data_IF_673987203054
#
_entry.id   IF_673987203054
#
_cell.length_a   1.000
_cell.length_b   1.000
_cell.length_c   1.000
_cell.angle_alpha   90.00
_cell.angle_beta   90.00
_cell.angle_gamma   90.00
#
_symmetry.space_group_name_H-M   'P 1'
#
loop_
_entity.id
_entity.type
_entity.pdbx_description
1 polymer ?
#
# COMPACT_ATOMS: atom_id res chain seq x y z
N UNK A 1 0.10 7.45 14.58
CA UNK A 1 0.24 5.46 14.14
C UNK A 1 1.99 6.10 13.68
N UNK A 2 2.96 4.53 14.15
CA UNK A 2 4.59 4.77 13.73
C UNK A 2 3.95 5.05 12.34
N UNK A 3 5.79 5.39 11.80
CA UNK A 3 6.16 5.63 10.74
C UNK A 3 7.58 5.31 10.40
N UNK A 4 7.49 4.55 9.48
CA UNK A 4 9.65 4.63 8.62
C UNK A 4 9.50 4.71 7.31
N UNK A 5 10.30 4.88 6.91
CA UNK A 5 11.00 4.46 5.28
C UNK A 5 12.32 4.18 5.45
N UNK A 6 12.61 2.94 4.81
CA UNK A 6 13.52 2.28 4.93
C UNK A 6 14.24 2.53 3.53
N UNK A 7 15.72 3.16 3.48
CA UNK A 7 16.18 3.40 2.50
C UNK A 7 17.04 2.55 1.42
N UNK A 8 17.26 1.66 2.37
CA UNK A 8 18.14 0.19 1.47
C UNK A 8 17.04 -0.21 0.24
N UNK A 9 17.33 -0.96 -0.74
CA UNK A 9 16.62 -2.40 -1.26
C UNK A 9 15.90 -2.72 -1.06
N UNK A 10 14.90 -3.40 -0.64
CA UNK A 10 14.28 -4.72 -0.04
C UNK A 10 12.82 -5.39 -0.73
N UNK A 11 13.23 -6.49 -1.28
CA UNK A 11 12.57 -6.75 -2.20
C UNK A 11 10.97 -7.66 -1.09
N UNK A 12 9.86 -7.16 -1.87
CA UNK A 12 8.93 -7.59 -1.64
C UNK A 12 8.29 -8.90 -2.28
N UNK A 13 7.96 -10.27 -1.33
CA UNK A 13 7.93 -11.54 -1.39
C UNK A 13 6.21 -12.25 -1.41
N UNK A 14 5.49 -11.08 -0.75
CA UNK A 14 4.32 -11.34 -0.10
C UNK A 14 4.99 -12.19 1.57
N UNK A 15 6.05 -12.61 1.78
CA UNK A 15 6.61 -12.88 3.07
C UNK A 15 6.26 -11.65 3.67
N UNK A 16 6.25 -10.70 3.74
CA UNK A 16 6.54 -9.25 4.83
C UNK A 16 4.67 -8.81 4.82
N UNK A 17 4.02 -9.49 4.33
CA UNK A 17 2.66 -9.51 4.66
C UNK A 17 1.94 -11.04 5.96
N UNK A 18 3.36 -10.62 6.93
CA UNK A 18 2.53 -11.11 7.73
C UNK A 18 2.27 -10.16 9.29
N UNK A 19 1.67 -10.55 9.92
CA UNK A 19 2.06 -10.56 11.51
C UNK A 19 3.35 -10.16 11.90
N UNK A 20 3.18 -9.13 12.87
CA UNK A 20 4.56 -8.64 13.38
C UNK A 20 5.98 -8.50 12.37
N UNK A 21 5.48 -8.19 11.41
CA UNK A 21 6.88 -8.29 10.67
C UNK A 21 7.59 -6.61 10.71
N UNK A 22 6.68 -5.64 10.71
CA UNK A 22 6.83 -4.43 11.46
C UNK A 22 8.11 -4.59 12.18
N UNK A 23 7.37 -4.77 13.16
CA UNK A 23 7.86 -5.12 14.82
C UNK A 23 9.38 -5.74 14.72
N UNK A 24 9.81 -6.83 14.22
CA UNK A 24 10.79 -7.96 14.32
C UNK A 24 11.67 -7.24 13.20
N UNK A 25 11.72 -6.27 12.41
CA UNK A 25 12.33 -5.48 11.01
C UNK A 25 12.86 -4.22 11.42
N UNK A 26 11.87 -3.41 12.08
CA UNK A 26 11.50 -1.97 12.32
C UNK A 26 11.80 -1.52 13.62
N UNK A 27 11.52 -2.55 14.46
CA UNK A 27 11.42 -2.45 16.09
C UNK A 27 10.08 -1.64 16.29
N UNK A 28 9.31 -1.59 15.74
CA UNK A 28 8.25 -0.36 15.78
C UNK A 28 7.08 -1.05 15.95
N UNK A 29 7.09 -0.66 17.75
CA UNK A 29 5.60 -1.36 17.96
C UNK A 29 4.12 -1.01 18.09
N UNK A 30 3.38 -1.53 17.24
CA UNK A 30 1.95 -1.10 17.66
C UNK A 30 1.80 -0.71 16.13
N UNK A 31 0.59 0.04 16.16
CA UNK A 31 0.39 0.38 14.18
C UNK A 31 1.01 1.04 13.80
N UNK A 32 1.38 0.82 12.89
CA UNK A 32 2.89 1.30 12.04
C UNK A 32 2.13 1.11 10.49
N UNK A 33 3.23 1.81 9.55
CA UNK A 33 3.01 1.73 8.10
C UNK A 33 5.00 2.41 7.59
N UNK A 34 5.41 1.46 6.94
CA UNK A 34 6.49 1.32 6.33
C UNK A 34 6.40 1.07 4.82
N UNK A 35 7.39 2.15 4.49
CA UNK A 35 7.51 1.96 2.97
C UNK A 35 8.87 1.78 2.78
N UNK A 36 9.10 1.23 1.60
CA UNK A 36 10.13 0.73 1.14
C UNK A 36 10.63 0.34 -0.21
N UNK A 37 11.45 0.52 -1.14
CA UNK A 37 11.67 -0.01 -2.49
C UNK A 37 12.30 -1.03 -3.05
N UNK A 38 11.87 -1.71 -3.84
CA UNK A 38 12.81 -3.37 -4.41
C UNK A 38 12.02 -3.84 -5.42
N UNK A 39 12.41 -4.98 -5.58
CA UNK A 39 11.79 -5.94 -6.98
C UNK A 39 10.44 -6.52 -5.83
N UNK A 40 9.57 -6.76 -6.48
CA UNK A 40 8.36 -7.72 -6.48
C UNK A 40 8.33 -8.90 -7.17
N UNK A 41 8.42 -9.88 -5.98
CA UNK A 41 7.89 -11.37 -7.10
C UNK A 41 7.34 -11.94 -6.05
N UNK A 42 5.85 -11.88 -6.28
CA UNK A 42 4.94 -12.68 -4.93
C UNK A 42 4.88 -14.24 -5.09
N UNK A 43 5.55 -15.34 -4.47
CA UNK A 43 5.17 -16.92 -4.84
C UNK A 43 3.68 -16.60 -4.65
N UNK A 44 3.55 -17.76 -5.10
CA UNK A 44 1.98 -18.39 -4.93
C UNK A 44 1.68 -18.78 -3.66
N UNK A 45 2.74 -19.48 -2.67
CA UNK A 45 1.93 -19.78 -1.82
C UNK A 45 2.10 -18.60 -0.27
N UNK A 46 2.62 -17.20 -0.99
CA UNK A 46 2.65 -16.08 -0.28
C UNK A 46 0.94 -15.10 -0.95
N UNK A 47 0.77 -15.60 -1.61
CA UNK A 47 -0.26 -14.61 -2.45
C UNK A 47 -1.85 -14.93 -1.60
N UNK A 48 -1.99 -13.58 -1.02
CA UNK A 48 -3.28 -13.85 -0.27
C UNK A 48 -4.41 -13.89 -1.27
N UNK A 49 -4.46 -12.70 -2.39
CA UNK A 49 -5.44 -12.67 -3.10
C UNK A 49 -5.99 -14.18 -3.98
N UNK A 50 -7.07 -14.72 -3.27
CA UNK A 50 -7.51 -16.04 -3.52
C UNK A 50 -8.43 -15.50 -4.87
N UNK A 51 -8.95 -14.93 -5.64
CA UNK A 51 -8.82 -14.93 -7.22
C UNK A 51 -7.51 -14.41 -7.99
N UNK A 52 -6.91 -13.96 -7.82
CA UNK A 52 -5.62 -14.08 -8.27
C UNK A 52 -4.89 -15.61 -8.02
N UNK A 53 -4.74 -16.09 -7.56
CA UNK A 53 -4.50 -18.03 -7.47
C UNK A 53 -5.52 -18.05 -7.73
N UNK A 54 -6.92 -18.23 -8.17
CA UNK A 54 -7.46 -19.06 -8.87
C UNK A 54 -7.11 -18.71 -10.68
N UNK A 55 -6.81 -17.58 -10.70
CA UNK A 55 -6.76 -16.91 -12.13
C UNK A 55 -5.23 -17.13 -12.96
N UNK A 56 -4.60 -17.78 -11.75
CA UNK A 56 -3.30 -18.54 -12.43
C UNK A 56 -2.13 -16.25 -12.30
N UNK A 57 -2.85 -15.64 -11.96
CA UNK A 57 -1.71 -14.29 -11.75
C UNK A 57 -0.68 -14.15 -11.41
N UNK A 58 0.76 -13.66 -11.84
CA UNK A 58 1.27 -13.40 -11.03
C UNK A 58 2.15 -12.06 -10.78
N UNK A 59 2.44 -11.70 -10.00
CA UNK A 59 2.79 -10.37 -8.91
C UNK A 59 4.14 -10.11 -9.09
N UNK A 60 4.54 -9.49 -10.42
CA UNK A 60 6.21 -9.48 -10.91
C UNK A 60 6.50 -7.95 -10.95
N UNK A 61 7.88 -7.60 -10.90
CA UNK A 61 8.11 -6.08 -11.53
C UNK A 61 9.50 -6.14 -10.98
N UNK A 62 9.99 -5.34 -11.81
CA UNK A 62 11.70 -5.03 -11.67
C UNK A 62 12.18 -3.86 -10.40
N UNK A 63 10.85 -2.88 -9.98
CA UNK A 63 11.03 -2.15 -9.33
C UNK A 63 9.87 -1.24 -9.00
N UNK A 64 9.11 -1.32 -7.46
CA UNK A 64 8.16 -0.78 -6.73
C UNK A 64 8.61 -0.02 -5.72
N UNK A 65 7.63 1.27 -5.12
CA UNK A 65 7.31 1.54 -3.96
C UNK A 65 6.30 1.15 -3.30
N UNK A 66 7.12 -0.04 -2.23
CA UNK A 66 5.87 -0.60 -1.46
C UNK A 66 5.19 -0.04 -0.16
N UNK A 67 4.30 -0.29 0.63
CA UNK A 67 4.03 0.27 1.47
C UNK A 67 3.21 -1.04 2.63
N UNK A 68 3.43 -0.88 3.91
CA UNK A 68 3.12 -2.40 4.55
C UNK A 68 2.86 -1.31 5.94
N UNK A 69 1.12 -1.49 6.28
CA UNK A 69 1.08 -1.29 7.68
C UNK A 69 -0.18 -2.13 8.03
N UNK A 70 0.19 -2.63 9.54
CA UNK A 70 -0.17 -3.23 10.47
C UNK A 70 -0.62 -2.41 11.24
N UNK A 71 -2.16 -3.24 11.60
CA UNK A 71 -3.15 -1.91 12.52
C UNK A 71 -3.96 -3.78 13.52
N UNK A 72 -3.45 -3.16 14.88
CA UNK A 72 -3.96 -4.14 15.74
C UNK A 72 -5.41 -4.37 16.64
N UNK A 73 -5.89 -4.38 15.34
CA UNK A 73 -7.42 -4.98 15.60
C UNK A 73 -7.75 -6.01 14.63
N UNK A 74 -9.27 -6.76 14.17
CA UNK A 74 -9.54 -7.86 13.89
C UNK A 74 -10.59 -7.34 12.69
N UNK A 75 -11.21 -6.26 11.81
CA UNK A 75 -12.00 -6.08 11.22
C UNK A 75 -11.69 -5.89 9.92
N UNK A 76 -11.68 -6.74 9.24
CA UNK A 76 -11.65 -7.18 7.76
C UNK A 76 -11.85 -6.34 6.80
N UNK A 77 -13.08 -5.82 7.07
CA UNK A 77 -13.92 -5.17 6.46
C UNK A 77 -13.91 -3.78 6.91
N UNK A 78 -12.73 -3.00 8.19
CA UNK A 78 -12.04 -2.00 8.24
C UNK A 78 -11.02 -1.82 7.62
N UNK A 79 -9.87 -3.17 7.99
CA UNK A 79 -9.02 -3.14 7.15
C UNK A 79 -9.10 -2.83 5.17
N UNK A 80 -9.64 -3.35 4.62
CA UNK A 80 -10.24 -3.00 3.34
C UNK A 80 -10.93 -1.43 2.90
N UNK A 81 -11.52 -1.31 4.00
CA UNK A 81 -11.36 0.63 4.12
C UNK A 81 -11.22 1.24 3.99
N UNK A 82 -9.14 0.81 4.82
CA UNK A 82 -8.55 1.52 4.95
C UNK A 82 -7.57 1.62 3.69
N UNK A 83 -7.26 -0.04 2.65
CA UNK A 83 -7.07 -0.08 1.91
C UNK A 83 -7.68 0.76 0.68
N UNK A 84 -8.74 0.88 0.68
CA UNK A 84 -9.32 1.46 -0.57
C UNK A 84 -9.07 3.16 -0.04
N UNK A 85 -9.45 3.58 1.35
CA UNK A 85 -8.95 5.00 1.92
C UNK A 85 -7.45 5.25 1.22
N UNK A 86 -6.45 4.50 1.44
CA UNK A 86 -5.29 4.70 1.50
C UNK A 86 -4.91 5.10 -0.55
N UNK A 87 -5.37 3.90 -1.06
CA UNK A 87 -5.69 4.39 -2.12
C UNK A 87 -6.04 5.56 -3.09
N UNK A 88 -7.46 5.87 -2.23
CA UNK A 88 -7.68 7.67 -2.92
C UNK A 88 -6.34 8.49 -2.46
N UNK A 89 -5.98 8.26 -1.57
CA UNK A 89 -5.06 9.36 -0.71
C UNK A 89 -3.53 9.51 -1.89
N UNK A 90 -3.24 8.38 -2.29
CA UNK A 90 -2.22 7.81 -3.26
C UNK A 90 -2.94 8.57 -4.47
N UNK A 91 -3.80 8.66 -5.23
CA UNK A 91 -4.34 8.94 -6.43
C UNK A 91 -4.56 10.45 -5.94
N UNK A 92 -5.66 10.87 -5.03
CA UNK A 92 -4.93 12.74 -4.42
C UNK A 92 -3.52 12.96 -4.61
N UNK A 93 -2.98 12.45 -4.11
CA UNK A 93 -1.57 13.24 -3.96
C UNK A 93 -0.95 13.32 -5.02
N UNK A 94 -1.18 12.30 -6.21
CA UNK A 94 -0.56 12.19 -7.29
C UNK A 94 -0.91 13.02 -8.33
N UNK A 95 -2.39 13.29 -8.22
CA UNK A 95 -3.13 14.33 -9.38
C UNK A 95 -2.21 15.69 -8.53
N UNK A 96 -2.15 16.17 -7.68
CA UNK A 96 -1.39 17.80 -7.28
C UNK A 96 -0.28 17.90 -8.07
N UNK A 97 0.74 16.57 -8.91
CA UNK A 97 1.83 17.00 -9.64
C UNK A 97 1.32 17.77 -10.78
N UNK A 98 2.17 18.91 -11.42
CA UNK A 98 1.94 19.23 -12.51
C UNK A 98 2.40 18.73 -13.43
N UNK A 99 1.51 18.14 -14.24
CA UNK A 99 1.40 17.31 -15.43
C UNK A 99 1.59 15.64 -14.84
N UNK A 100 0.87 15.54 -13.60
CA UNK A 100 0.35 14.33 -13.08
C UNK A 100 -0.27 13.48 -13.79
N UNK A 101 -0.45 11.79 -13.23
CA UNK A 101 -1.42 10.88 -14.24
C UNK A 101 -2.76 11.89 -14.39
N UNK A 102 -3.23 11.36 -15.73
CA UNK A 102 -4.70 11.14 -15.51
C UNK A 102 -5.35 9.74 -14.97
N UNK A 103 -5.25 10.08 -13.60
CA UNK A 103 -5.81 8.69 -12.95
C UNK A 103 -7.12 7.85 -13.29
N UNK A 104 -7.70 6.34 -13.05
CA UNK A 104 -8.82 6.24 -13.25
C UNK A 104 -8.27 5.28 -11.49
N UNK A 105 -9.18 5.02 -10.59
CA UNK A 105 -9.42 4.42 -9.89
C UNK A 105 -10.38 3.17 -10.06
N UNK A 106 -9.87 2.03 -9.68
CA UNK A 106 -11.07 0.86 -9.93
C UNK A 106 -10.89 0.49 -8.86
N UNK A 107 -11.46 0.39 -7.59
CA UNK A 107 -11.46 -0.07 -6.74
C UNK A 107 -10.27 0.06 -5.86
N UNK A 108 -9.12 -1.09 -5.69
CA UNK A 108 -8.20 -1.14 -4.75
C UNK A 108 -6.75 -0.91 -5.92
N UNK A 109 -7.07 -0.54 -7.54
CA UNK A 109 -6.23 -0.45 -8.45
C UNK A 109 -6.21 0.94 -8.69
N UNK A 110 -5.11 1.68 -9.24
CA UNK A 110 -4.96 2.84 -10.05
C UNK A 110 -4.61 2.42 -11.11
N UNK A 111 -4.94 3.40 -12.22
CA UNK A 111 -4.70 2.73 -14.00
C UNK A 111 -4.32 4.50 -14.40
N UNK A 112 -3.35 4.60 -15.59
CA UNK A 112 -3.50 5.64 -16.50
C UNK A 112 -3.67 4.97 -17.89
N UNK A 113 -4.54 5.39 -18.43
CA UNK A 113 -5.36 4.77 -19.44
C UNK A 113 -5.59 3.48 -19.23
N UNK A 114 -5.14 2.07 -19.76
CA UNK A 114 -5.41 0.64 -19.98
C UNK A 114 -4.18 -0.09 -18.76
N UNK A 115 -2.76 0.96 -18.93
CA UNK A 115 -1.93 0.61 -17.66
C UNK A 115 -1.94 0.79 -16.31
N UNK A 116 -1.68 -0.64 -15.78
CA UNK A 116 -1.92 -0.71 -14.28
C UNK A 116 -0.60 -0.24 -13.36
N UNK A 117 -0.82 0.80 -12.84
CA UNK A 117 0.27 1.64 -11.75
C UNK A 117 -0.05 1.05 -10.52
N UNK A 118 -0.79 0.61 -9.72
CA UNK A 118 -0.54 0.38 -8.64
C UNK A 118 -0.97 -1.58 -8.29
N UNK A 119 -0.46 -2.11 -7.48
CA UNK A 119 -0.95 -3.09 -6.73
C UNK A 119 -1.35 -3.63 -5.49
N UNK A 120 -2.81 -3.67 -4.75
CA UNK A 120 -2.53 -3.45 -3.49
C UNK A 120 -3.54 -4.84 -2.66
N UNK A 121 -3.16 -5.24 -1.60
CA UNK A 121 -3.93 -6.15 -1.13
C UNK A 121 -4.23 -5.87 0.78
N UNK A 122 -5.75 -6.43 1.26
CA UNK A 122 -5.91 -5.79 2.47
C UNK A 122 -6.09 -7.64 3.24
N UNK A 123 -5.71 -7.32 4.68
CA UNK A 123 -5.95 -8.98 5.02
C UNK A 123 -6.06 -9.29 6.60
N UNK A 124 -6.36 -9.95 7.09
CA UNK A 124 -6.22 -10.06 8.88
C UNK A 124 -5.41 -11.17 8.90
N UNK A 125 -5.00 -10.84 9.87
CA UNK A 125 -4.12 -12.19 11.06
C UNK A 125 -4.75 -12.57 12.19
N UNK A 126 -4.58 -13.84 13.04
CA UNK A 126 -4.83 -13.81 14.21
C UNK A 126 -4.84 -12.69 14.97
N UNK A 127 -3.67 -11.73 15.08
CA UNK A 127 -4.05 -10.89 16.12
C UNK A 127 -3.40 -8.99 15.36
N UNK A 128 -3.73 -9.14 13.69
CA UNK A 128 -3.79 -7.94 13.38
C UNK A 128 -4.78 -7.80 12.13
N UNK A 129 -4.80 -6.56 11.29
CA UNK A 129 -4.74 -6.52 10.00
C UNK A 129 -3.93 -5.95 9.47
N UNK A 130 -4.06 -6.39 7.83
CA UNK A 130 -2.52 -6.29 7.30
C UNK A 130 -2.91 -5.54 5.91
N UNK A 131 -2.24 -4.19 5.25
CA UNK A 131 -2.24 -3.23 3.76
C UNK A 131 -1.21 -3.69 3.42
N UNK A 132 -1.08 -4.25 2.27
CA UNK A 132 0.18 -3.99 1.25
C UNK A 132 -0.53 -2.95 0.27
N UNK A 133 0.61 -1.60 -0.27
CA UNK A 133 0.24 -1.35 -1.54
C UNK A 133 2.10 -1.36 -2.28
N UNK A 134 1.70 -1.35 -3.48
CA UNK A 134 3.04 -1.02 -4.48
C UNK A 134 2.72 -0.38 -5.80
N UNK A 135 3.54 0.55 -5.57
CA UNK A 135 3.68 1.66 -6.82
C UNK A 135 4.82 1.37 -7.74
N UNK A 136 4.29 1.09 -8.84
CA UNK A 136 5.45 0.49 -9.97
C UNK A 136 6.14 1.93 -10.58
N UNK A 137 7.64 1.82 -9.85
CA UNK A 137 8.94 2.43 -10.73
C UNK A 137 9.54 1.79 -11.62
N UNK A 138 9.51 0.61 -12.10
CA UNK A 138 10.01 -0.20 -13.20
C UNK A 138 9.40 -1.45 -13.28
N UNK A 139 8.23 -1.36 -14.45
CA UNK A 139 7.22 -2.58 -14.41
C UNK A 139 7.83 -3.28 -15.02
N UNK A 140 9.16 -3.56 -15.52
CA UNK A 140 10.15 -4.39 -16.76
C UNK A 140 9.45 -5.67 -15.41
N UNK A 141 9.21 -7.05 -16.43
CA UNK A 141 9.03 -8.31 -15.70
C UNK A 141 7.28 -8.29 -15.91
N UNK A 142 6.59 -7.52 -15.32
CA UNK A 142 5.05 -7.32 -15.07
C UNK A 142 4.20 -8.28 -15.91
N UNK A 143 3.53 -8.78 -15.79
CA UNK A 143 2.24 -9.59 -16.53
C UNK A 143 1.25 -8.76 -17.32
N UNK A 144 1.14 -7.86 -16.95
CA UNK A 144 0.64 -6.93 -17.37
C UNK A 144 0.80 -5.37 -17.98
N UNK A 145 0.51 -4.63 -18.78
CA UNK A 145 1.25 -3.57 -19.08
C UNK A 145 0.80 -2.37 -17.72
N UNK A 146 2.12 -1.69 -17.45
CA UNK A 146 2.82 -0.71 -16.23
C UNK A 146 2.54 0.43 -16.44
N UNK A 147 1.70 1.25 -15.77
CA UNK A 147 2.33 3.15 -15.74
C UNK A 147 3.63 2.71 -14.65
N UNK A 148 4.51 3.55 -14.71
CA UNK A 148 5.52 3.56 -13.64
C UNK A 148 5.46 5.47 -12.91
N UNK A 149 5.33 5.63 -12.17
CA UNK A 149 5.44 6.69 -11.09
C UNK A 149 6.11 8.19 -11.79
N UNK A 150 7.66 7.25 -12.56
CA UNK A 150 8.86 8.30 -13.02
C UNK A 150 8.22 9.03 -14.40
N UNK A 151 7.21 8.09 -15.02
CA UNK A 151 6.83 8.88 -15.96
C UNK A 151 6.55 10.37 -16.04
N UNK A 152 5.71 10.67 -14.63
CA UNK A 152 5.19 11.68 -14.06
C UNK A 152 6.59 12.91 -13.56
N UNK A 153 7.85 12.71 -13.58
CA UNK A 153 8.24 13.32 -12.85
C UNK A 153 8.42 13.20 -10.97
N UNK A 154 7.96 12.24 -10.96
CA UNK A 154 7.56 11.86 -9.45
C UNK A 154 8.95 11.12 -9.00
N UNK A 155 9.73 11.63 -8.15
CA UNK A 155 10.03 10.74 -6.97
C UNK A 155 9.73 9.74 -5.80
N UNK A 156 9.97 8.71 -6.38
CA UNK A 156 9.57 7.35 -5.14
C UNK A 156 10.00 8.09 -3.54
N UNK A 157 10.95 8.34 -3.45
CA UNK A 157 11.42 8.81 -1.91
C UNK A 157 10.76 9.85 -1.29
N UNK A 158 10.68 11.08 -2.08
CA UNK A 158 9.59 12.10 -1.56
C UNK A 158 8.00 11.52 -2.04
N UNK A 159 7.97 10.98 -2.42
CA UNK A 159 6.29 10.48 -2.63
C UNK A 159 6.08 9.42 -1.21
N UNK A 160 7.44 8.55 -1.20
CA UNK A 160 7.16 7.71 0.29
C UNK A 160 6.93 8.32 1.37
N UNK A 161 7.75 9.36 2.03
CA UNK A 161 7.75 10.08 2.88
C UNK A 161 6.27 11.12 3.46
N UNK A 162 5.81 11.64 2.27
CA UNK A 162 4.97 12.76 1.79
C UNK A 162 3.61 11.86 3.02
N UNK A 163 3.49 9.90 1.59
CA UNK A 163 2.33 9.38 1.82
C UNK A 163 2.54 8.38 3.37
N UNK A 164 3.69 8.55 4.05
CA UNK A 164 4.34 8.07 5.32
C UNK A 164 3.06 8.86 6.51
N UNK A 165 3.39 10.21 5.91
CA UNK A 165 3.00 11.51 7.10
C UNK A 165 1.60 11.35 7.05
N UNK A 166 1.26 11.51 5.57
CA UNK A 166 -0.42 11.65 5.31
C UNK A 166 -1.51 10.58 6.04
N UNK A 167 -0.75 9.15 5.30
CA UNK A 167 -1.71 7.97 6.15
C UNK A 167 -1.43 8.36 7.46
N UNK A 168 -0.28 8.62 8.26
CA UNK A 168 -0.37 8.46 9.59
C UNK A 168 -1.50 9.41 10.09
N UNK A 169 -1.18 10.62 9.85
CA UNK A 169 -2.23 12.14 9.94
C UNK A 169 -3.79 11.63 10.12
N UNK A 170 -4.04 10.85 9.12
CA UNK A 170 -5.47 10.56 8.93
C UNK A 170 -5.52 9.64 9.44
N UNK A 171 -5.08 8.52 9.96
CA UNK A 171 -5.17 7.50 11.19
C UNK A 171 -5.49 8.54 12.15
N UNK A 172 -4.84 9.17 12.45
CA UNK A 172 -4.87 9.56 13.87
C UNK A 172 -6.43 10.66 14.04
N UNK A 173 -6.69 11.50 12.58
CA UNK A 173 -7.61 12.50 12.74
C UNK A 173 -8.87 11.08 12.85
N UNK A 174 -9.33 10.28 12.00
CA UNK A 174 -9.83 9.23 12.18
C UNK A 174 -9.67 8.36 13.55
N UNK A 175 -9.47 8.93 14.24
CA UNK A 175 -9.26 8.19 15.90
C UNK A 175 -10.23 9.02 16.94
N UNK A 176 -9.71 10.52 16.56
CA UNK A 176 -10.05 11.90 17.06
C UNK A 176 -11.64 12.04 16.92
N UNK A 177 -12.10 11.89 15.31
CA UNK A 177 -13.36 11.51 14.89
C UNK A 177 -14.10 10.76 15.68
N UNK A 178 -14.08 9.87 15.92
CA UNK A 178 -14.58 9.14 16.56
C UNK A 178 -15.04 9.20 18.09
N UNK A 179 -14.05 10.10 18.65
CA UNK A 179 -14.35 11.28 19.85
C UNK A 179 -15.19 12.23 20.26
N UNK A 180 -15.45 13.14 19.29
CA UNK A 180 -15.66 14.33 18.99
C UNK A 180 -17.42 13.83 18.89
N UNK A 181 -17.98 13.21 18.83
CA UNK A 181 -19.55 12.31 18.28
C UNK A 181 -20.29 12.08 19.20
N UNK A 182 -21.10 12.62 19.49
CA UNK A 182 -22.12 12.30 20.52
C UNK A 182 -23.24 10.70 20.55
N UNK A 183 -23.19 9.91 21.17
CA UNK A 183 -24.68 9.01 21.05
C UNK A 183 -25.47 8.95 20.69
N UNK A 184 -26.10 8.81 19.69
CA UNK A 184 -27.83 8.60 19.44
C UNK A 184 -28.60 7.31 19.78
N UNK A 185 -29.72 8.00 20.07
CA UNK A 185 -30.67 6.92 20.24
C UNK A 185 -32.06 6.77 18.88
#
# INVERSE_FOLDING_TARGET
MLTALHTDTLAYTGHQLRSHWIFETFGLQGDAIVAFRGPCQVALSEMVDRADVFADEAIEAAEMLHFIAEHFDHDLNRAVLRQRLFICMISERLAREPGGPNLRREGDDLYVGDRKLSVSIATVSPVSTLMHVGLNVDGTGAPVATAEIGEFGIDPHDLARELLKDYSTEMDDIYLATCKVRGVQ
#
